data_IF_420205416273
#
_entry.id   IF_420205416273
#
_cell.length_a   1.000
_cell.length_b   1.000
_cell.length_c   1.000
_cell.angle_alpha   90.00
_cell.angle_beta   90.00
_cell.angle_gamma   90.00
#
_symmetry.space_group_name_H-M   'P 1'
#
loop_
_entity.id
_entity.type
_entity.pdbx_description
1 polymer ?
#
# COMPACT_ATOMS: atom_id res chain seq x y z
N UNK A 1 -33.53 15.45 12.89
CA UNK A 1 -32.07 15.67 14.31
C UNK A 1 -31.05 14.37 13.82
N UNK A 2 -30.39 15.44 12.62
CA UNK A 2 -28.93 14.58 12.11
C UNK A 2 -28.42 13.92 13.10
N UNK A 3 -28.20 12.70 13.83
CA UNK A 3 -27.21 12.05 14.46
C UNK A 3 -25.75 12.26 14.26
N UNK A 4 -25.13 13.55 14.45
CA UNK A 4 -23.65 13.77 14.08
C UNK A 4 -22.75 12.37 14.49
N UNK A 5 -22.90 10.95 13.82
CA UNK A 5 -21.92 9.92 14.07
C UNK A 5 -20.65 10.52 14.25
N UNK A 6 -19.95 10.94 15.53
CA UNK A 6 -18.48 11.09 15.86
C UNK A 6 -17.72 10.16 14.87
N UNK A 7 -17.10 10.84 13.92
CA UNK A 7 -16.45 9.71 12.74
C UNK A 7 -15.05 9.29 14.08
N UNK A 8 -14.77 7.72 15.29
CA UNK A 8 -14.23 7.77 15.53
C UNK A 8 -13.02 7.16 14.28
N UNK A 9 -12.13 7.72 14.39
CA UNK A 9 -10.75 8.27 13.15
C UNK A 9 -10.33 6.77 13.55
N UNK A 10 -10.36 6.29 12.49
CA UNK A 10 -9.55 4.52 12.49
C UNK A 10 -7.79 4.83 12.67
N UNK A 11 -7.81 4.16 13.53
CA UNK A 11 -6.20 3.60 14.60
C UNK A 11 -5.49 3.71 13.48
N UNK A 12 -4.15 4.47 13.71
CA UNK A 12 -3.13 4.24 12.55
C UNK A 12 -3.10 4.76 11.36
N UNK A 13 -4.34 5.87 11.18
CA UNK A 13 -4.03 6.68 9.91
C UNK A 13 -3.38 7.26 9.21
N UNK A 14 -2.51 7.77 10.07
CA UNK A 14 -0.98 7.85 9.34
C UNK A 14 -0.02 7.06 8.73
N UNK A 15 -0.27 5.93 9.21
CA UNK A 15 0.60 4.75 8.72
C UNK A 15 -0.06 4.46 7.70
N UNK A 16 -1.47 4.49 7.37
CA UNK A 16 -2.33 4.81 5.96
C UNK A 16 -1.65 5.63 5.26
N UNK A 17 -1.68 6.82 5.39
CA UNK A 17 -1.27 7.93 4.70
C UNK A 17 0.14 7.90 4.16
N UNK A 18 1.15 7.72 5.30
CA UNK A 18 2.76 6.67 4.81
C UNK A 18 2.73 6.36 3.52
N UNK A 19 1.87 4.46 3.42
CA UNK A 19 1.46 4.32 2.91
C UNK A 19 0.89 4.50 1.08
N UNK A 20 -0.04 4.99 1.26
CA UNK A 20 -1.19 5.67 0.00
C UNK A 20 0.25 7.03 -0.67
N UNK A 21 1.00 7.44 -0.13
CA UNK A 21 2.07 8.46 -0.41
C UNK A 21 3.02 7.53 -1.12
N UNK A 22 3.61 6.38 -0.60
CA UNK A 22 4.55 5.32 -1.51
C UNK A 22 4.07 4.99 -2.69
N UNK A 23 2.76 4.48 -2.39
CA UNK A 23 2.13 3.60 -3.36
C UNK A 23 2.05 4.71 -4.56
N UNK A 24 1.48 5.84 -4.43
CA UNK A 24 1.20 6.98 -5.44
C UNK A 24 2.55 7.49 -6.04
N UNK A 25 3.98 7.50 -5.50
CA UNK A 25 5.30 7.70 -5.86
C UNK A 25 5.41 6.40 -6.91
N UNK A 26 4.77 5.24 -6.33
CA UNK A 26 5.34 3.54 -7.08
C UNK A 26 4.34 4.00 -8.77
N UNK A 27 3.43 4.65 -8.09
CA UNK A 27 2.69 4.62 -9.55
C UNK A 27 2.78 5.60 -10.51
N UNK A 28 3.43 6.63 -9.94
CA UNK A 28 4.28 8.06 -10.56
C UNK A 28 5.40 7.41 -11.62
N UNK A 29 6.01 6.38 -11.20
CA UNK A 29 7.38 5.80 -11.62
C UNK A 29 6.92 5.05 -12.86
N UNK A 30 5.78 3.94 -12.51
CA UNK A 30 5.65 3.40 -13.26
C UNK A 30 5.05 3.64 -14.59
N UNK A 31 4.08 4.74 -14.41
CA UNK A 31 3.77 5.54 -15.44
C UNK A 31 4.24 6.43 -16.23
N UNK A 32 5.34 7.12 -15.96
CA UNK A 32 5.95 7.97 -16.38
C UNK A 32 7.75 7.65 -16.61
N UNK A 33 7.86 6.64 -15.63
CA UNK A 33 9.90 5.94 -16.24
C UNK A 33 9.80 4.72 -15.79
N UNK A 34 8.82 3.83 -16.48
CA UNK A 34 8.66 2.50 -16.26
C UNK A 34 10.77 1.58 -16.32
N UNK A 35 10.70 1.79 -17.04
CA UNK A 35 12.22 1.53 -17.34
C UNK A 35 13.64 1.68 -16.24
N UNK A 36 13.26 2.28 -15.03
CA UNK A 36 13.64 2.53 -14.24
C UNK A 36 13.82 1.56 -13.09
N UNK A 37 12.47 0.80 -13.45
CA UNK A 37 12.02 -0.45 -11.93
C UNK A 37 11.60 0.13 -10.93
N UNK A 38 12.25 0.87 -10.48
CA UNK A 38 12.24 1.60 -9.20
C UNK A 38 10.56 1.66 -8.77
N UNK A 39 9.81 1.56 -9.17
CA UNK A 39 8.62 1.50 -8.64
C UNK A 39 8.45 0.01 -8.08
N UNK A 40 8.77 -1.24 -8.44
CA UNK A 40 8.20 -2.45 -7.42
C UNK A 40 8.87 -1.93 -6.13
N UNK A 41 10.04 -1.56 -6.16
CA UNK A 41 9.96 -0.99 -4.60
C UNK A 41 9.38 -0.33 -3.27
N UNK A 42 8.80 0.70 -4.20
CA UNK A 42 7.60 1.69 -3.47
C UNK A 42 6.68 0.80 -3.63
N UNK A 43 5.98 0.15 -4.32
CA UNK A 43 4.67 -0.55 -4.30
C UNK A 43 5.07 -1.77 -3.02
N UNK A 44 6.20 -2.43 -3.03
CA UNK A 44 6.33 -3.35 -1.92
C UNK A 44 6.63 -2.74 -0.55
N UNK A 45 7.04 -1.53 -0.39
CA UNK A 45 7.09 -0.50 1.02
C UNK A 45 5.06 -0.26 1.27
N UNK A 46 5.08 0.13 0.62
CA UNK A 46 3.77 0.92 0.21
C UNK A 46 2.47 -0.12 0.69
N UNK A 47 2.53 -1.34 0.09
CA UNK A 47 1.39 -2.15 0.22
C UNK A 47 2.02 -2.85 1.59
N UNK A 48 2.84 -3.46 1.53
CA UNK A 48 3.49 -3.47 3.17
C UNK A 48 2.98 -3.05 4.02
N UNK A 49 3.24 -1.75 4.37
CA UNK A 49 2.50 -0.65 5.32
C UNK A 49 0.77 -1.13 5.36
N UNK A 50 0.67 -1.01 3.87
CA UNK A 50 -1.01 -1.10 4.28
C UNK A 50 -1.59 -2.09 4.47
N UNK A 51 -0.86 -3.52 4.30
CA UNK A 51 -1.30 -4.79 4.61
C UNK A 51 -1.15 -5.03 6.35
N UNK A 52 -0.52 -4.30 7.03
CA UNK A 52 0.03 -4.23 8.22
C UNK A 52 -1.25 -3.02 9.06
N UNK A 53 -1.78 -2.15 8.38
CA UNK A 53 -2.63 -1.35 8.80
C UNK A 53 -3.48 -1.69 8.49
N UNK A 54 -4.66 -2.37 7.68
CA UNK A 54 -5.84 -3.09 7.32
C UNK A 54 -5.75 -4.53 8.26
N UNK A 55 -4.26 -4.67 8.41
CA UNK A 55 -4.62 -5.86 9.98
C UNK A 55 -5.15 -5.57 11.18
N UNK A 56 -4.53 -4.45 11.55
CA UNK A 56 -5.09 -3.28 12.66
C UNK A 56 -6.27 -3.29 12.81
N UNK A 57 -6.85 -2.95 11.29
CA UNK A 57 -7.90 -2.25 11.08
C UNK A 57 -9.34 -3.67 11.32
N UNK A 58 -8.75 -4.55 11.17
CA UNK A 58 -9.19 -6.00 10.44
C UNK A 58 -10.41 -5.89 9.27
N UNK A 59 -9.95 -5.34 8.49
CA UNK A 59 -10.67 -5.17 7.26
C UNK A 59 -9.70 -5.89 6.17
N UNK A 60 -10.63 -7.35 6.07
CA UNK A 60 -10.03 -8.32 5.13
C UNK A 60 -10.16 -8.26 3.93
N UNK A 61 -10.52 -7.30 3.00
CA UNK A 61 -10.52 -7.50 1.45
C UNK A 61 -9.25 -6.35 1.32
N UNK A 62 -8.72 -5.10 2.39
CA UNK A 62 -7.17 -4.61 2.37
C UNK A 62 -6.33 -5.23 2.73
N UNK A 63 -6.60 -6.58 3.44
CA UNK A 63 -5.62 -6.94 3.71
C UNK A 63 -4.79 -8.19 2.59
N UNK A 64 -6.23 -8.68 2.16
CA UNK A 64 -5.76 -9.93 1.16
C UNK A 64 -4.86 -8.92 -0.19
N UNK A 65 -6.06 -8.05 -0.39
CA UNK A 65 -5.00 -7.20 -1.70
C UNK A 65 -3.91 -6.89 -1.56
N UNK A 66 -3.59 -5.99 -0.48
CA UNK A 66 -2.29 -5.31 0.01
C UNK A 66 -1.15 -6.63 -0.10
N UNK A 67 -1.21 -7.91 0.90
CA UNK A 67 -0.56 -8.64 0.75
C UNK A 67 -0.09 -9.66 -0.01
N UNK A 68 -1.09 -9.35 -1.09
CA UNK A 68 -1.00 -10.12 -2.51
C UNK A 68 0.08 -9.33 -3.32
N UNK A 69 -0.39 -8.11 -3.18
CA UNK A 69 0.14 -6.72 -4.06
C UNK A 69 1.66 -7.02 -3.38
N UNK A 70 2.01 -6.95 -2.30
CA UNK A 70 3.30 -7.18 -1.55
C UNK A 70 4.08 -8.31 -2.18
N UNK A 71 3.68 -9.45 -2.57
CA UNK A 71 4.17 -10.71 -2.70
C UNK A 71 4.51 -10.47 -3.94
N UNK A 72 3.43 -10.10 -4.65
CA UNK A 72 3.57 -9.90 -6.45
C UNK A 72 5.01 -9.02 -6.40
N UNK A 73 5.19 -7.78 -5.94
CA UNK A 73 6.22 -6.98 -6.06
C UNK A 73 7.42 -7.69 -5.60
N UNK A 74 7.27 -8.72 -4.59
CA UNK A 74 8.69 -9.90 -4.09
C UNK A 74 9.40 -10.37 -5.17
N UNK A 75 8.28 -11.24 -6.03
CA UNK A 75 8.55 -12.13 -6.83
C UNK A 75 8.90 -11.45 -8.06
N UNK A 76 8.42 -10.13 -8.59
CA UNK A 76 8.70 -9.18 -9.27
C UNK A 76 10.38 -8.62 -8.98
N UNK A 77 10.82 -8.09 -8.58
CA UNK A 77 12.23 -7.65 -8.12
C UNK A 77 12.77 -8.90 -8.40
N UNK A 78 12.37 -10.23 -7.47
CA UNK A 78 13.46 -11.65 -7.72
C UNK A 78 13.47 -11.53 -9.22
N UNK A 79 12.31 -11.64 -10.13
CA UNK A 79 12.64 -11.69 -11.22
C UNK A 79 13.70 -10.60 -11.67
N UNK A 80 13.47 -9.57 -11.70
CA UNK A 80 14.61 -8.86 -12.34
C UNK A 80 15.72 -8.48 -12.17
N UNK A 81 16.40 -8.90 -10.82
CA UNK A 81 17.51 -8.98 -10.18
C UNK A 81 18.58 -9.89 -10.23
N UNK A 82 17.53 -10.85 -10.20
CA UNK A 82 17.95 -12.28 -10.31
C UNK A 82 17.96 -13.15 -11.46
#
# INVERSE_FOLDING_TARGET
MLSLKESQKKPYQFLAWISTISILIGAILASLCPELYMHHFFFLFGNGILAITAFLWKENSLLVLNTGLFLVYVIGICYEYF
#
